data_IF_730781587218
#
_entry.id   IF_730781587218
#
_cell.length_a   1.000
_cell.length_b   1.000
_cell.length_c   1.000
_cell.angle_alpha   90.00
_cell.angle_beta   90.00
_cell.angle_gamma   90.00
#
_symmetry.space_group_name_H-M   'P 1'
#
loop_
_entity.id
_entity.type
_entity.pdbx_description
1 polymer ?
#
# COMPACT_ATOMS: atom_id res chain seq x y z
N UNK A 1 -0.74 15.68 -35.85
CA UNK A 1 -2.06 15.09 -36.13
C UNK A 1 -2.13 13.39 -34.41
N UNK A 2 -2.60 13.54 -33.89
CA UNK A 2 -3.13 12.48 -32.65
C UNK A 2 -2.81 11.41 -33.32
N UNK A 3 -2.06 10.62 -32.93
CA UNK A 3 -1.94 9.20 -33.46
C UNK A 3 -3.33 8.25 -32.65
N UNK A 4 -4.20 7.62 -33.54
CA UNK A 4 -5.24 6.69 -32.75
C UNK A 4 -4.94 5.72 -31.92
N UNK A 5 -5.58 5.82 -30.56
CA UNK A 5 -4.87 5.06 -29.81
C UNK A 5 -4.13 5.41 -28.51
N UNK A 6 -3.67 6.99 -28.68
CA UNK A 6 -2.97 8.03 -27.73
C UNK A 6 -3.99 8.40 -26.72
N UNK A 7 -3.63 7.94 -25.44
CA UNK A 7 -4.30 8.22 -24.18
C UNK A 7 -4.44 9.94 -24.10
N UNK A 8 -4.93 10.68 -23.51
CA UNK A 8 -5.37 12.09 -23.06
C UNK A 8 -3.48 12.29 -22.12
N UNK A 9 -2.42 12.76 -22.50
CA UNK A 9 -1.55 13.04 -21.18
C UNK A 9 -1.67 13.28 -19.66
N UNK A 10 -2.65 13.40 -19.97
CA UNK A 10 -2.88 13.69 -18.70
C UNK A 10 -3.69 12.74 -17.66
N UNK A 11 -4.57 11.44 -18.46
CA UNK A 11 -3.93 9.92 -17.68
C UNK A 11 -3.23 9.51 -17.24
N UNK A 12 -1.95 9.90 -18.53
CA UNK A 12 -0.29 9.09 -17.42
C UNK A 12 0.03 9.75 -16.72
N UNK A 13 -0.45 11.20 -16.55
CA UNK A 13 -0.08 12.31 -15.05
C UNK A 13 -0.45 11.40 -13.77
N UNK A 14 -1.91 11.29 -13.78
CA UNK A 14 -2.88 10.44 -13.00
C UNK A 14 -2.91 8.64 -12.63
N UNK A 15 -2.08 8.33 -13.47
CA UNK A 15 -1.79 7.15 -13.51
C UNK A 15 -0.17 6.81 -12.62
N UNK A 16 0.28 7.99 -13.06
CA UNK A 16 1.77 8.09 -11.81
C UNK A 16 1.59 7.81 -10.12
N UNK A 17 0.27 8.56 -9.74
CA UNK A 17 -0.05 7.93 -8.08
C UNK A 17 0.24 6.76 -8.17
N UNK A 18 -0.63 5.75 -9.12
CA UNK A 18 -0.27 4.42 -9.17
C UNK A 18 0.63 3.50 -9.56
N UNK A 19 1.53 4.23 -9.49
CA UNK A 19 3.02 3.60 -10.47
C UNK A 19 3.44 4.06 -9.40
N UNK A 20 3.88 5.04 -8.27
CA UNK A 20 4.16 5.56 -6.70
C UNK A 20 3.91 4.34 -5.78
N UNK A 21 2.22 4.17 -5.71
CA UNK A 21 2.06 3.28 -4.79
C UNK A 21 2.64 1.98 -5.10
N UNK A 22 2.49 1.40 -6.27
CA UNK A 22 3.32 0.00 -6.74
C UNK A 22 4.94 -0.01 -6.36
N UNK A 23 5.76 1.24 -7.01
CA UNK A 23 6.86 0.57 -6.83
C UNK A 23 7.42 0.99 -5.14
N UNK A 24 6.94 1.79 -4.53
CA UNK A 24 7.25 2.21 -2.87
C UNK A 24 6.92 0.86 -2.11
N UNK A 25 5.35 0.28 -2.61
CA UNK A 25 4.75 -0.90 -1.96
C UNK A 25 5.44 -1.95 -2.47
N UNK A 26 6.61 -2.36 -3.29
CA UNK A 26 7.26 -3.41 -4.00
C UNK A 26 8.50 -3.08 -3.16
N UNK A 27 8.91 -1.85 -2.23
CA UNK A 27 10.48 -1.81 -1.74
C UNK A 27 11.42 -1.53 -3.07
N UNK A 28 10.80 -1.12 -4.29
CA UNK A 28 12.10 -0.89 -5.52
C UNK A 28 12.91 0.22 -5.01
N UNK A 29 14.29 0.66 -5.68
CA UNK A 29 15.39 1.25 -5.47
C UNK A 29 14.53 2.71 -6.05
N UNK A 30 14.77 3.49 -5.55
CA UNK A 30 14.56 5.11 -5.89
C UNK A 30 15.39 5.68 -6.83
N UNK A 31 16.24 5.51 -7.50
CA UNK A 31 16.78 5.76 -7.83
C UNK A 31 16.84 6.25 -9.17
N UNK A 32 17.31 6.84 -10.13
CA UNK A 32 17.19 6.87 -11.86
C UNK A 32 15.69 7.28 -12.23
N UNK A 33 15.08 6.79 -13.04
CA UNK A 33 14.04 6.44 -13.47
C UNK A 33 12.68 6.50 -12.01
N UNK A 34 13.20 5.73 -11.53
CA UNK A 34 11.54 5.10 -10.25
C UNK A 34 11.65 6.60 -9.19
N UNK A 35 13.08 7.15 -9.17
CA UNK A 35 12.89 8.47 -8.19
C UNK A 35 12.48 9.70 -8.91
N UNK A 36 12.24 9.35 -10.17
CA UNK A 36 11.14 10.46 -11.21
C UNK A 36 9.86 9.92 -11.07
N UNK A 37 9.49 8.54 -11.12
CA UNK A 37 8.28 8.64 -11.21
C UNK A 37 7.85 8.88 -10.12
N UNK A 38 8.18 8.45 -8.87
CA UNK A 38 7.82 8.17 -7.65
C UNK A 38 7.61 9.62 -7.20
N UNK A 39 8.08 10.83 -7.64
CA UNK A 39 8.68 12.39 -7.08
C UNK A 39 7.23 13.08 -7.64
N UNK A 40 6.95 12.45 -9.25
CA UNK A 40 5.58 12.89 -9.84
C UNK A 40 4.44 12.04 -8.73
N UNK A 41 4.48 10.88 -8.78
CA UNK A 41 3.27 10.34 -8.36
C UNK A 41 3.14 10.31 -6.74
N UNK A 42 3.68 11.24 -6.22
CA UNK A 42 3.91 11.62 -4.73
C UNK A 42 3.08 12.70 -5.02
N UNK A 43 3.17 13.80 -5.93
CA UNK A 43 2.65 14.76 -5.90
C UNK A 43 1.21 14.85 -6.64
N UNK A 44 0.92 13.72 -7.06
CA UNK A 44 -0.40 12.97 -7.68
C UNK A 44 -1.30 12.50 -6.65
N UNK A 45 -0.56 11.81 -5.93
CA UNK A 45 -1.67 11.06 -4.62
C UNK A 45 -1.88 12.11 -3.86
N UNK A 46 -1.39 13.07 -3.28
CA UNK A 46 -0.85 14.31 -2.32
C UNK A 46 -2.86 14.91 -3.36
N UNK A 47 -2.98 14.78 -4.26
CA UNK A 47 -3.95 15.69 -5.05
C UNK A 47 -5.24 14.90 -5.62
N UNK A 48 -4.89 13.58 -5.30
CA UNK A 48 -5.72 12.37 -6.12
C UNK A 48 -7.32 13.02 -5.92
N UNK A 49 -7.76 12.94 -7.31
CA UNK A 49 -9.38 13.04 -7.24
C UNK A 49 -10.04 11.43 -7.21
N UNK A 50 -9.10 10.48 -7.51
CA UNK A 50 -10.21 8.92 -7.13
C UNK A 50 -10.51 8.82 -5.69
N UNK A 51 -11.69 8.92 -5.68
CA UNK A 51 -12.47 8.57 -4.23
C UNK A 51 -11.78 7.41 -3.40
N UNK A 52 -11.43 6.17 -3.81
CA UNK A 52 -10.76 5.45 -3.31
C UNK A 52 -9.45 5.88 -2.55
N UNK A 53 -8.29 6.49 -3.43
CA UNK A 53 -7.26 6.67 -2.73
C UNK A 53 -7.56 8.08 -1.95
N UNK A 54 -8.30 8.77 -1.90
CA UNK A 54 -8.65 10.34 -1.47
C UNK A 54 -9.08 9.59 -0.32
N UNK A 55 -10.29 8.51 0.26
CA UNK A 55 -10.58 7.70 1.53
C UNK A 55 -9.32 7.14 2.29
N UNK A 56 -8.30 6.48 1.02
CA UNK A 56 -7.25 5.86 1.65
C UNK A 56 -6.08 7.08 2.44
N UNK A 57 -6.15 7.41 1.82
CA UNK A 57 -5.31 8.86 2.62
C UNK A 57 -5.46 9.97 3.48
N UNK A 58 -7.10 9.88 3.64
CA UNK A 58 -7.67 10.63 4.47
C UNK A 58 -7.99 9.98 5.91
N UNK A 59 -7.89 8.11 5.67
CA UNK A 59 -7.89 7.74 6.46
C UNK A 59 -6.87 7.36 7.49
N UNK A 60 -5.61 7.43 6.30
CA UNK A 60 -4.44 7.76 6.51
C UNK A 60 -3.79 9.12 7.60
N UNK A 61 -4.74 10.06 7.66
CA UNK A 61 -4.27 11.39 8.06
C UNK A 61 -2.96 11.76 7.39
N UNK A 62 -2.85 11.39 6.20
CA UNK A 62 -2.30 12.19 4.91
C UNK A 62 -2.78 13.53 3.85
N UNK A 63 -4.46 13.93 4.22
CA UNK A 63 -4.73 15.04 3.66
C UNK A 63 -3.93 15.90 4.00
N UNK A 64 -3.74 17.47 3.10
CA UNK A 64 -3.53 19.06 3.17
C UNK A 64 -2.10 18.95 3.33
N UNK A 65 -1.58 18.01 2.64
CA UNK A 65 0.13 18.07 3.00
C UNK A 65 0.77 17.48 1.58
N UNK A 66 2.05 17.74 1.63
CA UNK A 66 2.78 16.43 1.11
C UNK A 66 3.45 15.12 1.68
N UNK A 67 2.72 13.95 0.52
CA UNK A 67 2.83 12.59 0.82
C UNK A 67 4.28 11.90 0.43
N UNK A 68 4.79 11.64 1.63
CA UNK A 68 6.22 11.26 1.76
C UNK A 68 6.58 9.70 0.62
N UNK A 69 7.50 8.94 0.58
CA UNK A 69 7.78 7.86 0.28
C UNK A 69 8.01 6.95 1.52
N UNK A 70 8.10 7.24 2.42
CA UNK A 70 7.64 6.81 3.69
C UNK A 70 6.53 6.02 4.37
N UNK A 71 5.65 7.73 4.30
CA UNK A 71 4.07 7.69 4.53
C UNK A 71 3.53 6.57 3.74
N UNK A 72 3.60 6.78 2.38
CA UNK A 72 3.35 5.26 1.63
C UNK A 72 3.64 4.13 1.96
N UNK A 73 5.21 3.87 2.55
CA UNK A 73 5.52 2.45 2.93
C UNK A 73 4.86 2.17 4.43
N UNK A 74 4.49 3.10 4.85
CA UNK A 74 4.39 2.93 6.40
C UNK A 74 3.05 2.88 6.42
N UNK A 75 2.22 3.53 5.78
CA UNK A 75 0.94 3.81 6.52
C UNK A 75 -0.20 3.82 5.19
N UNK A 76 0.35 4.01 3.98
CA UNK A 76 -0.89 3.00 2.20
C UNK A 76 -0.52 1.71 1.95
N UNK A 77 0.05 1.35 1.38
CA UNK A 77 0.92 0.15 1.46
C UNK A 77 0.69 -1.17 2.12
N UNK A 78 0.69 -0.61 3.51
CA UNK A 78 0.37 -2.14 4.29
C UNK A 78 -1.48 -2.27 4.44
N UNK A 79 -2.11 -1.35 4.17
CA UNK A 79 -3.69 -1.61 4.00
C UNK A 79 -3.86 -1.80 2.56
N UNK A 80 -3.34 -1.75 1.83
CA UNK A 80 -3.78 -2.39 0.30
C UNK A 80 -3.04 -3.79 0.27
N UNK A 81 -1.82 -3.96 1.17
CA UNK A 81 -1.05 -5.50 1.13
C UNK A 81 -2.04 -5.98 2.48
N UNK A 82 -2.63 -5.52 3.21
CA UNK A 82 -3.42 -6.65 3.86
C UNK A 82 -4.44 -7.61 3.42
N UNK A 83 -5.22 -6.48 2.49
CA UNK A 83 -6.18 -7.86 1.59
C UNK A 83 -5.59 -9.08 1.40
N UNK A 84 -4.66 -9.13 0.41
CA UNK A 84 -3.99 -10.03 0.05
C UNK A 84 -3.68 -11.12 0.87
N UNK A 85 -3.03 -10.64 2.28
CA UNK A 85 -2.55 -11.44 3.26
C UNK A 85 -3.73 -12.26 3.98
N UNK A 86 -5.00 -10.96 3.88
CA UNK A 86 -6.01 -11.82 4.57
C UNK A 86 -7.13 -12.78 3.57
N UNK A 87 -6.28 -12.81 2.32
CA UNK A 87 -7.49 -14.12 1.61
C UNK A 87 -8.26 -12.99 0.89
N UNK A 88 -8.60 -11.44 0.90
CA UNK A 88 -9.78 -11.18 -0.07
C UNK A 88 -8.38 -9.91 -0.99
N UNK A 89 -7.69 -10.51 -1.62
CA UNK A 89 -7.06 -9.33 -2.56
C UNK A 89 -8.11 -8.30 -3.59
N UNK A 90 -9.34 -9.03 -3.67
CA UNK A 90 -10.52 -7.91 -4.56
C UNK A 90 -10.43 -6.57 -4.48
N UNK A 91 -10.57 -6.44 -2.73
CA UNK A 91 -11.03 -5.04 -2.16
C UNK A 91 -9.56 -4.36 -2.52
N UNK A 92 -8.40 -4.51 -2.07
CA UNK A 92 -7.65 -3.29 -2.68
C UNK A 92 -7.87 -2.87 -4.15
N UNK A 93 -7.96 -3.78 -5.06
CA UNK A 93 -8.42 -3.45 -6.31
C UNK A 93 -9.84 -2.33 -6.70
N UNK A 94 -10.53 -3.13 -5.76
CA UNK A 94 -11.79 -2.40 -5.71
C UNK A 94 -11.78 -1.22 -5.32
N UNK A 95 -10.61 -0.71 -4.29
CA UNK A 95 -10.45 0.81 -3.90
C UNK A 95 -10.29 1.47 -4.92
N UNK A 96 -8.87 0.93 -5.81
CA UNK A 96 -8.34 1.81 -6.51
C UNK A 96 -9.26 1.69 -7.99
N UNK A 97 -10.15 1.27 -7.89
CA UNK A 97 -11.68 1.31 -8.73
C UNK A 97 -12.53 2.06 -8.48
N UNK A 98 -12.97 2.83 -7.51
CA UNK A 98 -13.80 3.40 -6.53
C UNK A 98 -14.21 4.63 -7.95
N UNK A 99 -15.31 4.66 -7.44
CA UNK A 99 -16.03 5.75 -8.33
C UNK A 99 -16.67 6.68 -7.71
N UNK A 100 -17.50 6.34 -6.44
CA UNK A 100 -17.90 6.97 -5.66
C UNK A 100 -17.46 7.36 -4.15
N UNK A 101 -17.50 8.56 -3.21
CA UNK A 101 -17.24 9.11 -2.22
C UNK A 101 -17.27 7.58 -1.08
N UNK A 102 -18.35 7.15 -0.99
CA UNK A 102 -19.16 6.47 -0.36
C UNK A 102 -18.37 4.86 -0.19
N UNK A 103 -18.52 4.54 -1.88
CA UNK A 103 -17.57 3.19 -1.98
C UNK A 103 -16.25 3.53 -1.54
N UNK A 104 -15.92 4.31 -1.99
CA UNK A 104 -13.79 4.97 -1.23
C UNK A 104 -13.41 4.78 -0.30
N UNK A 105 -14.42 4.91 0.61
CA UNK A 105 -14.69 5.09 2.35
C UNK A 105 -15.01 3.76 3.20
N UNK A 106 -15.89 3.51 2.29
CA UNK A 106 -16.71 1.95 3.01
C UNK A 106 -15.00 0.95 2.47
N UNK A 107 -14.52 0.66 1.27
CA UNK A 107 -13.69 0.35 1.19
C UNK A 107 -11.93 0.41 1.85
N UNK A 108 -12.21 1.70 1.97
CA UNK A 108 -10.98 1.91 3.03
C UNK A 108 -10.82 1.72 4.45
N UNK A 109 -11.63 1.30 5.06
CA UNK A 109 -12.62 0.80 6.45
C UNK A 109 -12.44 -0.31 6.63
N UNK A 110 -12.53 -0.72 5.80
CA UNK A 110 -12.57 -2.68 5.44
C UNK A 110 -10.90 -2.67 5.34
N UNK A 111 -10.18 -2.39 4.38
CA UNK A 111 -8.76 -2.58 4.19
C UNK A 111 -7.97 -1.98 5.53
N UNK A 112 -8.56 -1.12 6.27
CA UNK A 112 -7.90 -0.19 7.71
C UNK A 112 -8.37 -1.66 8.72
N UNK A 113 -9.51 -2.36 8.88
CA UNK A 113 -9.52 -3.41 9.23
C UNK A 113 -8.67 -4.52 9.41
N UNK A 114 -8.56 -4.69 7.94
CA UNK A 114 -7.92 -6.10 7.64
C UNK A 114 -6.38 -5.85 7.95
N UNK A 115 -5.74 -4.26 7.82
CA UNK A 115 -4.83 -4.06 8.32
C UNK A 115 -4.46 -4.72 9.97
N UNK A 116 -5.26 -3.94 10.56
CA UNK A 116 -5.14 -4.45 12.23
C UNK A 116 -5.46 -6.02 11.83
N UNK A 117 -6.36 -6.44 11.79
CA UNK A 117 -6.20 -8.01 11.82
C UNK A 117 -4.85 -8.93 11.35
N UNK A 118 -4.44 -8.11 9.98
CA UNK A 118 -2.81 -8.97 9.82
C UNK A 118 -1.94 -8.42 10.84
N UNK A 119 -2.01 -7.45 11.61
CA UNK A 119 -1.07 -7.16 12.68
C UNK A 119 -1.19 -7.74 13.72
N UNK A 120 -2.09 -7.97 14.24
CA UNK A 120 -2.47 -8.93 15.82
C UNK A 120 -1.74 -10.29 14.94
N UNK A 121 -2.38 -10.81 13.67
CA UNK A 121 -1.83 -12.15 13.40
C UNK A 121 -0.13 -12.29 13.30
N UNK A 122 0.13 -11.13 12.72
CA UNK A 122 1.86 -11.19 12.50
C UNK A 122 2.33 -10.79 14.17
N UNK A 123 2.21 -10.14 14.93
CA UNK A 123 2.52 -9.72 16.20
C UNK A 123 2.77 -10.96 16.80
N UNK A 124 1.16 -12.14 16.95
CA UNK A 124 1.79 -13.17 17.50
C UNK A 124 2.25 -14.37 17.09
N UNK A 125 2.37 -14.13 15.73
CA UNK A 125 3.59 -15.64 14.99
C UNK A 125 4.91 -14.47 15.21
N UNK A 126 4.93 -13.62 15.65
CA UNK A 126 6.38 -13.01 16.05
C UNK A 126 6.68 -13.15 17.27
N UNK A 127 5.82 -13.22 18.14
CA UNK A 127 5.97 -13.82 19.32
C UNK A 127 6.55 -15.53 19.85
N UNK A 128 5.81 -16.03 19.31
CA UNK A 128 6.01 -17.66 18.84
C UNK A 128 7.07 -17.75 18.72
N UNK A 129 7.57 -17.05 17.61
CA UNK A 129 9.18 -17.25 17.02
C UNK A 129 9.77 -16.91 17.66
N UNK A 130 9.72 -15.85 18.20
CA UNK A 130 11.05 -15.40 19.37
C UNK A 130 11.32 -15.89 20.50
N UNK A 131 10.05 -16.65 21.17
CA UNK A 131 10.43 -17.49 22.34
C UNK A 131 11.13 -18.73 21.73
N UNK A 132 10.63 -19.71 20.48
CA UNK A 132 11.33 -20.37 19.98
C UNK A 132 12.97 -20.16 19.57
N UNK A 133 13.71 -19.12 19.43
CA UNK A 133 14.61 -18.69 19.55
C UNK A 133 15.32 -18.31 20.18
N UNK A 134 15.04 -17.69 21.38
CA UNK A 134 15.62 -17.63 22.50
C UNK A 134 15.31 -18.55 23.79
N UNK A 135 14.72 -20.09 23.18
CA UNK A 135 15.11 -21.16 24.17
C UNK A 135 16.20 -21.84 23.57
N UNK A 136 17.26 -21.33 22.63
CA UNK A 136 18.27 -21.83 22.06
C UNK A 136 19.42 -21.21 21.98
N UNK A 137 20.49 -21.41 21.56
CA UNK A 137 21.55 -20.47 21.25
C UNK A 137 21.51 -20.28 20.03
N UNK A 138 21.39 -18.79 19.66
CA UNK A 138 21.48 -18.52 18.21
C UNK A 138 22.58 -18.91 17.22
N UNK A 139 21.21 -19.76 15.93
CA UNK A 139 22.17 -20.41 15.22
C UNK A 139 22.63 -19.61 13.99
N UNK A 140 23.14 -19.77 13.33
CA UNK A 140 24.12 -18.48 11.98
C UNK A 140 22.72 -18.42 10.86
N UNK A 141 22.04 -19.83 10.95
CA UNK A 141 20.35 -19.07 10.61
C UNK A 141 19.01 -19.97 11.16
N UNK A 142 17.88 -19.68 10.87
CA UNK A 142 16.88 -19.65 12.05
C UNK A 142 15.62 -20.29 11.20
N UNK A 143 15.18 -21.47 11.59
CA UNK A 143 14.47 -22.42 10.60
C UNK A 143 13.17 -22.99 12.02
N UNK A 144 11.92 -22.02 12.01
CA UNK A 144 11.03 -22.35 12.65
C UNK A 144 9.67 -22.28 12.04
N UNK A 145 8.86 -23.81 12.62
CA UNK A 145 7.35 -23.69 12.34
C UNK A 145 6.87 -24.67 13.79
N UNK A 146 5.55 -23.69 13.21
CA UNK A 146 4.70 -24.49 14.22
C UNK A 146 3.13 -25.18 13.21
N UNK A 147 2.08 -26.04 14.34
CA UNK A 147 1.18 -26.38 13.49
C UNK A 147 -0.11 -25.43 14.15
N UNK A 148 0.11 -24.19 14.54
CA UNK A 148 -1.16 -23.18 14.52
C UNK A 148 -1.26 -22.48 13.88
#
# INVERSE_FOLDING_TARGET
MSRPGKLDPAVYVEALQLVALGTIADVVPLLDENRTFVMHGLKALARSGYPGITALTGLARLSGGAITAEQVAYQLAPRLNAAGRMGVPSLGVELLLATTAERGEFLARELDSLNLRRREADQSVTQAARAMVMASSPPPFVVLWSED
#
